data_IF_019530490305
#
_entry.id   IF_019530490305
#
_cell.length_a   1.000
_cell.length_b   1.000
_cell.length_c   1.000
_cell.angle_alpha   90.00
_cell.angle_beta   90.00
_cell.angle_gamma   90.00
#
_symmetry.space_group_name_H-M   'P 1'
#
loop_
_entity.id
_entity.type
_entity.pdbx_description
1 polymer ?
#
# COMPACT_ATOMS: atom_id res chain seq x y z
N UNK A 1 7.45 5.80 -23.50
CA UNK A 1 5.94 6.04 -22.13
C UNK A 1 7.20 5.49 -21.46
N UNK A 2 7.01 6.02 -20.02
CA UNK A 2 8.02 5.90 -18.65
C UNK A 2 7.30 5.38 -17.34
N UNK A 3 7.10 4.03 -16.79
CA UNK A 3 7.05 4.24 -15.58
C UNK A 3 7.72 5.13 -14.57
N UNK A 4 6.74 5.67 -13.95
CA UNK A 4 6.83 6.31 -12.60
C UNK A 4 7.57 5.76 -11.18
N UNK A 5 8.58 5.66 -11.03
CA UNK A 5 9.31 5.29 -9.35
C UNK A 5 9.00 6.36 -8.49
N UNK A 6 8.41 6.24 -7.40
CA UNK A 6 8.72 7.71 -6.29
C UNK A 6 8.51 7.04 -5.15
N UNK A 7 8.87 8.00 -4.14
CA UNK A 7 8.76 7.76 -3.08
C UNK A 7 7.03 8.48 -2.78
N UNK A 8 6.08 7.90 -1.52
CA UNK A 8 5.50 8.21 -1.55
C UNK A 8 5.33 9.79 -0.92
N UNK A 9 6.00 10.33 -0.47
CA UNK A 9 5.63 12.01 0.03
C UNK A 9 6.06 12.54 -1.29
N UNK A 10 7.14 12.03 -2.19
CA UNK A 10 7.10 12.46 -3.75
C UNK A 10 5.74 12.44 -4.42
N UNK A 11 5.11 11.94 -4.01
CA UNK A 11 4.39 11.15 -5.06
C UNK A 11 2.69 12.14 -4.65
N UNK A 12 2.73 12.82 -3.88
CA UNK A 12 1.45 13.92 -3.42
C UNK A 12 1.17 14.65 -4.26
N UNK A 13 -0.05 14.63 -4.79
CA UNK A 13 -1.04 15.09 -5.52
C UNK A 13 -0.93 14.92 -7.07
N UNK A 14 -0.38 13.78 -7.13
CA UNK A 14 -0.42 12.43 -8.59
C UNK A 14 -1.23 11.82 -8.56
N UNK A 15 -1.96 11.22 -9.07
CA UNK A 15 -2.84 9.71 -9.39
C UNK A 15 -2.17 9.29 -11.00
N UNK A 16 -2.54 7.59 -10.46
CA UNK A 16 -2.15 6.71 -11.76
C UNK A 16 -3.85 5.73 -11.68
N UNK A 17 -3.63 5.66 -12.79
CA UNK A 17 -4.89 4.60 -13.29
C UNK A 17 -4.32 2.86 -12.47
N UNK A 18 -3.21 2.87 -12.04
CA UNK A 18 -2.47 1.81 -11.46
C UNK A 18 -1.24 2.00 -10.15
N UNK A 19 -1.47 1.89 -9.52
CA UNK A 19 -0.09 1.90 -8.53
C UNK A 19 0.38 0.59 -7.85
N UNK A 20 1.72 0.40 -7.75
CA UNK A 20 2.13 -0.60 -7.04
C UNK A 20 2.72 -0.23 -5.97
N UNK A 21 2.62 -0.26 -4.61
CA UNK A 21 2.98 0.08 -3.59
C UNK A 21 3.72 -1.16 -2.82
N UNK A 22 5.20 -0.69 -3.17
CA UNK A 22 6.09 -1.45 -2.65
C UNK A 22 6.28 -1.05 -1.48
N UNK A 23 5.90 -1.92 -0.24
CA UNK A 23 5.94 -1.02 0.85
C UNK A 23 7.26 -1.69 1.52
N UNK A 24 8.46 -2.37 1.03
CA UNK A 24 9.75 -2.80 1.54
C UNK A 24 10.19 -3.02 2.84
N UNK A 25 9.23 -3.35 3.55
CA UNK A 25 8.73 -4.21 5.55
C UNK A 25 9.51 -4.85 5.72
N UNK A 26 10.21 -5.58 5.99
CA UNK A 26 10.62 -6.77 6.56
C UNK A 26 10.33 -6.77 8.30
N UNK A 27 10.11 -5.93 9.23
CA UNK A 27 9.48 -5.33 10.20
C UNK A 27 8.88 -4.24 10.37
N UNK A 28 7.59 -4.20 11.73
CA UNK A 28 7.04 -3.09 11.74
C UNK A 28 7.92 -1.51 11.78
N UNK A 29 7.13 -1.03 11.12
CA UNK A 29 7.88 0.85 11.01
C UNK A 29 6.69 1.76 11.46
N UNK A 30 7.20 2.93 12.00
CA UNK A 30 6.52 3.81 12.61
C UNK A 30 6.43 5.07 11.24
N UNK A 31 7.31 4.51 10.02
CA UNK A 31 6.96 5.44 9.03
C UNK A 31 5.90 5.08 8.07
N UNK A 32 5.35 3.92 7.98
CA UNK A 32 4.29 3.15 7.04
C UNK A 32 2.95 2.99 8.02
N UNK A 33 3.25 3.29 9.99
CA UNK A 33 2.11 3.10 10.17
C UNK A 33 1.56 4.56 10.32
N UNK A 34 1.74 5.77 10.31
CA UNK A 34 1.68 7.33 9.79
C UNK A 34 0.50 7.39 9.07
N UNK A 35 -0.75 7.66 9.25
CA UNK A 35 -1.79 7.77 8.86
C UNK A 35 -1.80 8.77 7.51
N UNK A 36 -1.21 10.04 7.53
CA UNK A 36 -1.27 10.83 6.36
C UNK A 36 -0.64 9.84 5.37
N UNK A 37 0.78 9.76 5.38
CA UNK A 37 1.40 8.63 4.69
C UNK A 37 0.70 7.73 4.22
N UNK A 38 0.29 6.74 4.56
CA UNK A 38 -0.79 5.83 4.60
C UNK A 38 -2.00 6.23 3.45
N UNK A 39 -2.76 7.41 3.98
CA UNK A 39 -3.97 7.74 3.36
C UNK A 39 -3.29 8.25 1.94
N UNK A 40 -2.17 9.07 1.66
CA UNK A 40 -1.52 8.96 0.08
C UNK A 40 -1.54 8.10 -0.23
N UNK A 41 -1.04 6.79 0.31
CA UNK A 41 -0.40 5.50 -0.50
C UNK A 41 -1.75 4.88 -1.40
N UNK A 42 -2.90 4.55 -0.25
CA UNK A 42 -3.75 4.17 -0.98
C UNK A 42 -4.95 4.61 -1.68
N UNK A 43 -4.57 6.21 -1.92
CA UNK A 43 -5.85 6.88 -2.58
C UNK A 43 -5.18 7.76 -3.95
N UNK A 44 -4.06 7.23 -4.42
CA UNK A 44 -3.08 7.05 -5.77
C UNK A 44 -3.84 6.14 -6.84
N UNK A 45 -4.35 5.28 -6.64
CA UNK A 45 -4.75 4.36 -7.77
C UNK A 45 -6.18 4.84 -7.86
N UNK A 46 -6.55 5.20 -9.35
CA UNK A 46 -7.73 5.45 -9.62
C UNK A 46 -8.55 3.79 -10.15
N UNK A 47 -7.61 3.28 -10.30
CA UNK A 47 -8.75 1.28 -10.68
C UNK A 47 -8.07 0.55 -9.90
N UNK A 48 -6.82 0.34 -9.96
CA UNK A 48 -6.27 -0.39 -9.31
C UNK A 48 -4.89 -0.52 -8.71
N UNK A 49 -4.89 -0.27 -7.30
CA UNK A 49 -3.84 -0.84 -6.34
C UNK A 49 -3.41 -2.04 -5.81
N UNK A 50 -1.97 -1.98 -6.28
CA UNK A 50 -1.60 -3.60 -5.84
C UNK A 50 -0.36 -3.12 -4.29
N UNK A 51 -0.74 -4.29 -2.97
CA UNK A 51 0.54 -3.86 -2.02
C UNK A 51 1.22 -5.03 -2.34
N UNK A 52 2.71 -4.45 -2.34
CA UNK A 52 3.57 -5.79 -1.65
C UNK A 52 4.68 -5.86 -1.16
N UNK A 53 4.69 -6.55 -0.10
CA UNK A 53 5.14 -6.52 1.19
C UNK A 53 4.96 -7.67 2.20
N UNK A 54 5.85 -8.31 3.20
CA UNK A 54 5.85 -9.01 4.17
C UNK A 54 4.72 -8.87 4.90
N UNK A 55 4.01 -9.88 4.77
CA UNK A 55 2.49 -10.19 5.66
C UNK A 55 2.59 -9.47 7.04
N UNK A 56 3.38 -10.49 7.89
CA UNK A 56 3.90 -10.05 8.88
C UNK A 56 4.44 -8.90 9.28
N UNK A 57 4.83 -8.46 8.62
CA UNK A 57 5.23 -6.74 8.98
C UNK A 57 4.40 -5.78 9.00
N UNK A 58 3.54 -6.05 7.63
CA UNK A 58 1.89 -5.41 7.78
C UNK A 58 1.10 -4.92 8.63
N UNK A 59 1.11 -6.34 8.99
CA UNK A 59 -0.06 -6.64 10.05
C UNK A 59 0.45 -6.00 11.27
N UNK A 60 1.75 -6.23 11.64
CA UNK A 60 2.11 -5.17 12.69
C UNK A 60 2.46 -3.97 12.56
N UNK A 61 2.24 -3.65 11.74
CA UNK A 61 2.83 -2.12 11.59
C UNK A 61 1.29 -0.72 11.96
N UNK A 62 0.45 -1.53 11.23
CA UNK A 62 -1.01 -0.83 11.51
C UNK A 62 -2.16 -1.45 11.40
N UNK A 63 -3.36 -0.79 11.89
CA UNK A 63 -4.37 -1.60 12.26
C UNK A 63 -5.19 -1.39 11.03
N UNK A 64 -4.61 -0.40 9.90
CA UNK A 64 -5.22 -0.38 8.50
C UNK A 64 -4.85 -1.53 6.86
N UNK A 65 -3.82 -1.44 7.51
CA UNK A 65 -2.65 -2.89 7.17
C UNK A 65 -3.54 -4.40 7.49
N UNK A 66 -3.69 -4.10 8.64
CA UNK A 66 -4.22 -6.03 8.92
C UNK A 66 -5.94 -5.50 8.46
N UNK A 67 -6.58 -4.21 8.29
CA UNK A 67 -7.72 -4.90 7.63
C UNK A 67 -7.70 -5.34 6.07
N UNK A 68 -6.75 -4.81 5.43
CA UNK A 68 -6.95 -4.47 3.67
C UNK A 68 -6.40 -6.26 3.87
N UNK A 69 -5.40 -6.75 4.72
CA UNK A 69 -5.20 -8.59 4.13
C UNK A 69 -6.10 -9.59 5.15
N UNK A 70 -6.91 -8.71 5.96
CA UNK A 70 -8.46 -9.75 6.05
C UNK A 70 -9.55 -9.27 5.01
N UNK A 71 -9.36 -8.72 4.38
CA UNK A 71 -10.43 -8.08 3.18
C UNK A 71 -10.16 -9.12 2.18
N UNK A 72 -8.42 -9.25 1.40
CA UNK A 72 -8.50 -9.93 0.51
C UNK A 72 -8.53 -11.64 1.34
N UNK A 73 -7.82 -11.81 2.30
CA UNK A 73 -8.54 -12.97 2.55
C UNK A 73 -9.28 -13.52 2.75
N UNK A 74 -10.52 -12.75 3.14
CA UNK A 74 -12.40 -12.72 2.56
C UNK A 74 -12.92 -13.23 0.64
N UNK A 75 -11.85 -12.86 0.11
CA UNK A 75 -11.95 -13.23 -1.31
C UNK A 75 -12.71 -11.43 -1.65
N UNK A 76 -12.73 -10.81 -0.56
CA UNK A 76 -13.59 -9.25 -0.91
C UNK A 76 -12.57 -8.76 -2.68
N UNK A 77 -11.10 -9.43 -2.56
CA UNK A 77 -10.18 -8.38 -3.44
C UNK A 77 -9.32 -9.15 -4.17
N UNK A 78 -9.41 -9.78 -5.78
CA UNK A 78 -8.68 -10.52 -6.02
C UNK A 78 -7.32 -10.06 -6.89
N UNK A 79 -6.17 -10.04 -6.06
CA UNK A 79 -4.85 -10.47 -6.34
C UNK A 79 -3.92 -11.15 -4.63
N UNK A 80 -4.03 -12.50 -5.33
CA UNK A 80 -3.01 -13.09 -4.03
C UNK A 80 -2.46 -14.01 -4.78
N UNK A 81 -0.98 -13.31 -4.87
CA UNK A 81 0.16 -13.83 -5.32
C UNK A 81 1.51 -13.94 -4.35
#
# INVERSE_FOLDING_TARGET
MAVQVATIDSFQGAEKEVVLLATTLTRPSPFAADPLRLNVALTRARRHLLVLGSCNALLNTAPTFAAIIQRCKAGETAVAA
#
